data_IF_487528469761
#
_entry.id   IF_487528469761
#
_cell.length_a   1.000
_cell.length_b   1.000
_cell.length_c   1.000
_cell.angle_alpha   90.00
_cell.angle_beta   90.00
_cell.angle_gamma   90.00
#
_symmetry.space_group_name_H-M   'P 1'
#
loop_
_entity.id
_entity.type
_entity.pdbx_description
1 polymer ?
#
# COMPACT_ATOMS: atom_id res chain seq x y z
N UNK A 1 -19.59 22.12 -7.24
CA UNK A 1 -18.70 21.17 -7.01
C UNK A 1 -19.18 20.48 -6.00
N UNK A 2 -18.87 19.14 -5.52
CA UNK A 2 -18.79 18.74 -4.79
C UNK A 2 -17.16 19.09 -3.79
N UNK A 3 -17.46 19.65 -2.54
CA UNK A 3 -16.24 19.65 -2.01
C UNK A 3 -15.44 19.10 -2.06
N UNK A 4 -13.93 19.54 -2.13
CA UNK A 4 -13.00 18.75 -1.81
C UNK A 4 -13.03 17.94 -0.39
N UNK A 5 -13.72 17.11 -0.29
CA UNK A 5 -14.01 16.05 0.97
C UNK A 5 -13.05 16.50 1.57
N UNK A 6 -13.38 16.21 2.98
CA UNK A 6 -11.94 15.95 4.27
C UNK A 6 -11.38 14.25 3.92
N UNK A 7 -11.38 13.60 3.35
CA UNK A 7 -11.15 12.33 2.97
C UNK A 7 -9.61 12.13 2.42
N UNK A 8 -9.28 13.09 1.94
CA UNK A 8 -7.41 13.05 1.64
C UNK A 8 -7.11 14.00 2.42
N UNK A 9 -7.29 14.77 3.45
CA UNK A 9 -6.69 15.27 4.25
C UNK A 9 -6.87 14.31 5.71
N UNK A 10 -8.04 13.48 6.24
CA UNK A 10 -7.82 12.40 7.01
C UNK A 10 -6.80 11.36 6.69
N UNK A 11 -6.42 11.17 5.26
CA UNK A 11 -6.18 9.87 5.06
C UNK A 11 -4.59 10.58 5.24
N UNK A 12 -3.95 11.73 4.80
CA UNK A 12 -2.51 12.60 4.81
C UNK A 12 -2.35 12.07 6.45
N UNK A 13 -3.52 12.80 7.19
CA UNK A 13 -2.89 12.69 8.83
C UNK A 13 -2.91 11.15 9.50
N UNK A 14 -3.66 10.27 8.84
CA UNK A 14 -3.62 8.96 9.46
C UNK A 14 -1.75 8.72 8.92
N UNK A 15 -1.71 8.73 7.47
CA UNK A 15 -0.33 8.39 6.90
C UNK A 15 0.55 8.59 8.03
N UNK A 16 0.77 10.30 8.41
CA UNK A 16 1.87 10.61 9.28
C UNK A 16 1.70 9.67 10.91
N UNK A 17 0.74 9.89 11.29
CA UNK A 17 0.76 9.44 12.15
C UNK A 17 1.06 7.39 12.72
N UNK A 18 0.54 6.82 11.27
CA UNK A 18 0.84 5.87 11.47
C UNK A 18 2.72 5.64 11.18
N UNK A 19 3.12 6.56 9.99
CA UNK A 19 4.72 6.23 9.93
C UNK A 19 5.15 6.80 11.70
N UNK A 20 4.65 7.81 11.98
CA UNK A 20 5.51 8.14 13.41
C UNK A 20 5.47 7.04 14.55
N UNK A 21 4.51 5.92 14.40
CA UNK A 21 4.68 4.81 14.54
C UNK A 21 5.27 3.78 14.66
N UNK A 22 5.65 3.96 13.47
CA UNK A 22 6.65 2.67 12.70
C UNK A 22 5.98 2.07 12.47
N UNK A 23 4.89 2.35 11.56
CA UNK A 23 4.43 1.35 10.87
C UNK A 23 5.08 0.77 9.34
N UNK A 24 4.78 -0.20 8.72
CA UNK A 24 5.61 -0.57 7.49
C UNK A 24 5.13 0.01 6.27
N UNK A 25 6.47 0.34 5.39
CA UNK A 25 5.69 1.14 3.97
C UNK A 25 5.04 1.01 3.09
N UNK A 26 4.56 -0.74 2.87
CA UNK A 26 3.69 -1.16 2.19
C UNK A 26 2.19 -0.56 2.67
N UNK A 27 1.48 -0.67 3.90
CA UNK A 27 0.33 -0.08 4.29
C UNK A 27 0.38 1.67 4.22
N UNK A 28 1.49 2.13 4.50
CA UNK A 28 1.35 3.17 4.07
C UNK A 28 1.24 3.88 2.83
N UNK A 29 2.14 3.51 1.92
CA UNK A 29 1.66 3.63 0.40
C UNK A 29 0.03 3.42 0.09
N UNK A 30 -0.34 2.47 0.69
CA UNK A 30 -2.14 2.06 0.15
C UNK A 30 -3.00 3.22 0.55
N UNK A 31 -2.57 3.64 1.85
CA UNK A 31 -3.56 4.76 2.49
C UNK A 31 -2.73 6.07 1.72
N UNK A 32 -1.58 6.76 1.34
CA UNK A 32 -1.65 7.39 0.35
C UNK A 32 -1.99 7.35 -0.93
N UNK A 33 -2.72 6.64 -1.48
CA UNK A 33 -2.67 6.18 -2.83
C UNK A 33 -4.64 6.39 -2.29
N UNK A 34 -5.01 6.61 -1.73
CA UNK A 34 -6.74 6.78 -2.14
C UNK A 34 -7.44 7.84 -2.69
N UNK A 35 -7.92 7.04 -3.91
CA UNK A 35 -8.44 8.13 -4.97
C UNK A 35 -7.60 8.81 -6.16
N UNK A 36 -6.55 8.93 -5.84
CA UNK A 36 -5.37 9.74 -6.67
C UNK A 36 -4.99 8.70 -7.67
N UNK A 37 -4.36 7.63 -7.37
CA UNK A 37 -4.03 6.04 -7.99
C UNK A 37 -4.39 5.23 -7.79
N UNK A 38 -5.04 4.76 -6.66
CA UNK A 38 -5.76 3.51 -6.85
C UNK A 38 -7.49 3.72 -6.61
N UNK A 39 -8.44 2.82 -7.10
CA UNK A 39 -9.58 2.97 -6.68
C UNK A 39 -9.95 2.46 -4.77
N UNK A 40 -11.04 2.40 -4.52
CA UNK A 40 -11.60 2.48 -3.14
C UNK A 40 -11.50 0.79 -2.38
N UNK A 41 -11.69 -0.07 -3.97
CA UNK A 41 -12.10 -0.98 -4.36
C UNK A 41 -10.42 -2.27 -4.11
N UNK A 42 -9.52 -1.35 -4.36
CA UNK A 42 -7.82 -1.77 -4.70
C UNK A 42 -7.24 -1.62 -3.60
N UNK A 43 -7.46 -0.33 -2.73
CA UNK A 43 -6.60 0.07 -1.63
C UNK A 43 -7.39 -1.04 -0.41
N UNK A 44 -8.87 -1.67 -0.46
CA UNK A 44 -9.31 -1.76 0.38
C UNK A 44 -8.80 -3.72 -0.12
N UNK A 45 -8.33 -4.33 -1.21
CA UNK A 45 -7.75 -5.67 -0.99
C UNK A 45 -6.23 -5.86 -0.98
N UNK A 46 -5.40 -4.84 -0.96
CA UNK A 46 -4.14 -4.46 -0.92
C UNK A 46 -4.03 -4.76 0.58
N UNK A 47 -4.89 -3.73 1.13
CA UNK A 47 -4.89 -4.06 2.88
C UNK A 47 -5.28 -5.02 3.47
N UNK A 48 -6.58 -6.02 3.20
CA UNK A 48 -6.80 -7.36 3.53
C UNK A 48 -5.82 -8.44 3.06
N UNK A 49 -4.99 -8.16 1.71
CA UNK A 49 -3.84 -9.04 1.92
C UNK A 49 -2.71 -8.87 2.93
N UNK A 50 -2.49 -7.43 2.99
CA UNK A 50 -1.43 -7.27 3.87
C UNK A 50 -2.22 -7.77 4.73
N UNK A 51 -3.26 -7.72 5.81
CA UNK A 51 -3.31 -8.21 7.08
C UNK A 51 -3.41 -10.07 7.23
N UNK A 52 -3.49 -10.55 6.01
CA UNK A 52 -3.57 -11.78 5.68
C UNK A 52 -2.38 -12.11 5.73
N UNK A 53 -0.69 -11.99 4.79
CA UNK A 53 0.16 -12.31 4.30
C UNK A 53 1.36 -10.99 4.96
N UNK A 54 0.94 -10.33 5.86
CA UNK A 54 2.16 -9.62 6.32
C UNK A 54 2.71 -8.88 4.82
N UNK A 55 2.23 -8.92 4.01
CA UNK A 55 2.90 -8.53 2.62
C UNK A 55 1.63 -8.04 1.68
N UNK A 56 2.00 -7.18 0.73
CA UNK A 56 1.35 -6.64 -0.63
C UNK A 56 1.44 -7.43 -1.76
N UNK A 57 2.78 -7.81 -1.62
CA UNK A 57 3.62 -8.30 -2.82
C UNK A 57 3.11 -9.91 -3.06
N UNK A 58 2.28 -10.38 -4.09
CA UNK A 58 2.81 -11.78 -4.92
C UNK A 58 4.31 -12.06 -5.01
N UNK A 59 4.50 -13.37 -4.11
CA UNK A 59 6.28 -14.15 -4.27
C UNK A 59 7.24 -12.91 -4.79
N UNK A 60 7.88 -12.62 -4.21
CA UNK A 60 9.47 -11.90 -4.79
C UNK A 60 9.94 -13.13 -6.04
N UNK A 61 9.74 -12.14 -7.44
CA UNK A 61 10.24 -12.91 -8.26
C UNK A 61 11.78 -12.72 -8.52
N UNK A 62 12.43 -13.02 -7.54
CA UNK A 62 13.94 -13.57 -7.61
C UNK A 62 14.22 -14.93 -8.69
N UNK A 63 13.78 -14.60 -9.62
CA UNK A 63 14.18 -16.26 -10.33
C UNK A 63 15.69 -15.24 -10.84
N UNK A 64 16.98 -15.67 -9.68
CA UNK A 64 18.11 -15.50 -9.99
C UNK A 64 18.42 -16.73 -10.98
N UNK A 65 18.42 -16.66 -12.18
CA UNK A 65 18.72 -17.07 -13.77
C UNK A 65 20.25 -17.56 -13.45
N UNK A 66 20.73 -18.49 -12.57
CA UNK A 66 22.08 -19.02 -12.63
C UNK A 66 22.00 -19.89 -13.83
N UNK A 67 22.65 -19.35 -14.98
CA UNK A 67 23.18 -19.91 -16.47
C UNK A 67 24.64 -20.99 -15.42
N UNK A 68 24.26 -21.97 -15.16
CA UNK A 68 25.84 -22.83 -14.67
C UNK A 68 25.91 -22.98 -16.53
N UNK A 69 27.09 -22.29 -17.28
CA UNK A 69 27.87 -22.67 -18.25
C UNK A 69 28.44 -24.22 -18.40
N UNK A 70 27.88 -24.97 -19.55
CA UNK A 70 28.39 -26.14 -19.87
C UNK A 70 28.93 -26.07 -21.48
#
# INVERSE_FOLDING_TARGET
MPSAGLKPEIAAEIYKASEKLGARPEPLATVGSDGATLTDEAVLADLKRFNEKGTIFDEVICRAWRVVDG
#
